data_IF_406777822367
#
_entry.id   IF_406777822367
#
_cell.length_a   1.000
_cell.length_b   1.000
_cell.length_c   1.000
_cell.angle_alpha   90.00
_cell.angle_beta   90.00
_cell.angle_gamma   90.00
#
_symmetry.space_group_name_H-M   'P 1'
#
loop_
_entity.id
_entity.type
_entity.pdbx_description
1 polymer ?
#
# COMPACT_ATOMS: atom_id res chain seq x y z
N UNK A 1 17.52 -3.06 -15.07
CA UNK A 1 16.67 -2.81 -16.20
C UNK A 1 14.81 -2.54 -15.61
N UNK A 2 14.34 -2.06 -16.57
CA UNK A 2 12.77 -1.71 -16.27
C UNK A 2 11.83 -2.67 -17.06
N UNK A 3 11.31 -3.54 -16.59
CA UNK A 3 10.11 -4.12 -17.91
C UNK A 3 8.99 -3.15 -17.35
N UNK A 4 8.92 -2.48 -18.35
CA UNK A 4 6.88 -2.59 -18.39
C UNK A 4 6.45 -3.28 -19.61
N UNK A 5 5.20 -4.22 -19.10
CA UNK A 5 4.78 -4.40 -19.53
C UNK A 5 4.24 -4.30 -20.62
N UNK A 6 4.01 -4.58 -22.20
CA UNK A 6 3.28 -3.90 -23.04
C UNK A 6 2.18 -3.72 -23.07
N UNK A 7 1.28 -2.50 -23.57
CA UNK A 7 -0.56 -3.18 -23.62
C UNK A 7 -0.44 -3.29 -25.32
N UNK A 8 -0.92 -3.97 -25.23
CA UNK A 8 -1.58 -4.46 -26.95
C UNK A 8 -2.71 -3.75 -27.08
N UNK A 9 -2.86 -3.03 -27.90
CA UNK A 9 -4.16 -2.21 -28.77
C UNK A 9 -4.00 -0.57 -28.03
N UNK A 10 -5.00 0.47 -29.16
CA UNK A 10 -5.51 1.61 -28.63
C UNK A 10 -6.85 1.56 -28.20
N UNK A 11 -6.41 0.96 -26.90
CA UNK A 11 -8.24 1.16 -25.96
C UNK A 11 -7.24 2.13 -24.79
N UNK A 12 -8.19 3.00 -24.01
CA UNK A 12 -7.57 3.83 -22.87
C UNK A 12 -7.77 2.58 -21.55
N UNK A 13 -6.93 1.40 -21.43
CA UNK A 13 -6.76 0.79 -20.30
C UNK A 13 -5.72 1.22 -19.05
N UNK A 14 -6.91 1.62 -18.18
CA UNK A 14 -6.45 1.93 -16.94
C UNK A 14 -6.17 1.21 -15.16
N UNK A 15 -5.16 0.53 -14.47
CA UNK A 15 -5.25 -0.21 -13.52
C UNK A 15 -5.21 1.21 -12.27
N UNK A 16 -6.52 1.01 -11.60
CA UNK A 16 -6.96 1.55 -10.11
C UNK A 16 -6.95 0.18 -9.23
N UNK A 17 -7.12 0.95 -7.86
CA UNK A 17 -6.71 0.07 -6.41
C UNK A 17 -5.60 -0.97 -6.58
N UNK A 18 -4.62 -0.76 -7.33
CA UNK A 18 -3.47 -1.88 -7.30
C UNK A 18 -2.58 -2.17 -5.88
N UNK A 19 -2.73 -3.01 -5.37
CA UNK A 19 -2.41 -3.62 -4.01
C UNK A 19 -1.53 -4.56 -4.27
N UNK A 20 -0.47 -4.79 -3.11
CA UNK A 20 0.72 -5.82 -3.33
C UNK A 20 0.63 -7.14 -1.81
N UNK A 21 0.98 -8.01 -2.18
CA UNK A 21 0.75 -9.08 -0.87
C UNK A 21 1.89 -8.48 -0.23
N UNK A 22 2.19 -8.96 1.43
CA UNK A 22 3.21 -8.55 2.28
C UNK A 22 4.71 -9.03 2.12
N UNK A 23 4.57 -10.35 1.72
CA UNK A 23 5.71 -10.84 0.99
C UNK A 23 6.11 -10.25 -0.43
N UNK A 24 5.24 -9.84 -1.39
CA UNK A 24 5.49 -9.11 -2.49
C UNK A 24 5.38 -9.87 -3.60
N UNK A 25 4.93 -11.02 -3.58
CA UNK A 25 4.80 -11.92 -4.44
C UNK A 25 3.18 -12.13 -5.34
N UNK A 26 2.14 -11.32 -4.75
CA UNK A 26 1.09 -11.40 -5.33
C UNK A 26 0.56 -10.11 -5.47
N UNK A 27 -0.13 -9.40 -6.86
CA UNK A 27 -0.34 -8.12 -6.82
C UNK A 27 -2.31 -8.60 -7.10
N UNK A 28 -2.91 -7.34 -7.14
CA UNK A 28 -4.50 -7.51 -7.56
C UNK A 28 -4.43 -5.55 -8.31
N UNK A 29 -4.95 -5.86 -8.88
CA UNK A 29 -6.16 -4.51 -9.74
C UNK A 29 -7.20 -4.58 -10.00
N UNK A 30 -7.94 -2.96 -10.17
CA UNK A 30 -8.83 -3.61 -10.90
C UNK A 30 -8.53 -2.68 -12.56
N UNK A 31 -8.38 -3.32 -13.38
CA UNK A 31 -8.36 -3.02 -15.16
C UNK A 31 -9.93 -2.40 -15.45
N UNK A 32 -9.86 -1.22 -15.83
CA UNK A 32 -10.70 -0.69 -16.73
C UNK A 32 -10.72 0.06 -17.33
N UNK A 33 -11.39 -0.56 -18.57
CA UNK A 33 -11.49 -0.60 -20.14
C UNK A 33 -12.74 0.64 -20.05
N UNK A 34 -12.85 1.19 -21.33
CA UNK A 34 -14.17 2.03 -21.32
C UNK A 34 -15.19 1.77 -21.52
N UNK A 35 -15.71 0.61 -20.69
CA UNK A 35 -17.07 0.54 -20.38
C UNK A 35 -17.42 -0.63 -19.19
N UNK A 36 -16.11 -1.43 -18.53
CA UNK A 36 -16.21 -2.19 -17.65
C UNK A 36 -15.05 -2.53 -16.94
N UNK A 37 -14.78 -3.00 -15.56
CA UNK A 37 -14.25 -2.62 -14.73
C UNK A 37 -14.21 -4.42 -14.48
N UNK A 38 -12.89 -5.21 -14.78
CA UNK A 38 -12.12 -6.55 -14.20
C UNK A 38 -11.60 -6.77 -13.07
N UNK A 39 -11.50 -7.72 -11.93
CA UNK A 39 -10.15 -7.92 -11.19
C UNK A 39 -9.00 -8.93 -11.83
N UNK A 40 -8.13 -8.35 -12.05
CA UNK A 40 -6.30 -8.49 -11.98
C UNK A 40 -5.90 -9.03 -11.16
N UNK A 41 -5.52 -10.28 -10.85
CA UNK A 41 -4.72 -10.88 -10.04
C UNK A 41 -3.44 -11.25 -10.64
N UNK A 42 -1.98 -11.11 -10.01
CA UNK A 42 -0.99 -10.87 -10.45
C UNK A 42 -0.33 -12.04 -9.66
N UNK A 43 1.03 -12.73 -10.72
CA UNK A 43 1.79 -13.34 -10.21
C UNK A 43 2.88 -12.41 -9.95
N UNK A 44 3.88 -12.32 -8.90
CA UNK A 44 5.11 -11.57 -9.15
C UNK A 44 6.15 -11.91 -8.90
N UNK A 45 6.69 -13.51 -8.22
CA UNK A 45 7.49 -14.10 -7.88
C UNK A 45 8.61 -14.25 -8.79
N UNK A 46 8.58 -13.62 -9.93
CA UNK A 46 9.61 -13.81 -10.72
C UNK A 46 10.06 -12.03 -11.28
N UNK A 47 11.34 -12.13 -12.26
CA UNK A 47 11.38 -10.86 -12.99
C UNK A 47 9.62 -10.55 -14.05
N UNK A 48 9.17 -11.32 -14.63
CA UNK A 48 8.31 -11.44 -15.28
C UNK A 48 6.97 -11.33 -14.21
N UNK A 49 6.22 -10.48 -14.31
CA UNK A 49 4.80 -10.66 -13.95
C UNK A 49 3.62 -11.33 -14.70
N UNK A 50 3.04 -12.33 -14.28
CA UNK A 50 1.88 -12.93 -14.93
C UNK A 50 0.51 -12.49 -14.92
N UNK A 51 -0.19 -11.87 -15.68
CA UNK A 51 -1.40 -11.03 -15.23
C UNK A 51 -2.76 -12.68 -15.38
N UNK A 52 -3.74 -12.74 -14.62
CA UNK A 52 -4.94 -13.49 -14.79
C UNK A 52 -5.94 -12.20 -14.53
N UNK A 53 -7.40 -12.29 -15.58
CA UNK A 53 -8.43 -11.55 -14.86
C UNK A 53 -8.99 -12.33 -14.49
N UNK A 54 -9.60 -12.36 -13.22
CA UNK A 54 -10.54 -12.94 -12.32
C UNK A 54 -11.58 -13.02 -12.83
N UNK A 55 -12.92 -14.03 -13.23
CA UNK A 55 -13.63 -14.17 -13.97
C UNK A 55 -15.08 -13.62 -12.94
N UNK A 56 -15.95 -13.49 -13.28
CA UNK A 56 -16.97 -13.76 -12.46
C UNK A 56 -17.45 -12.83 -11.01
N UNK A 57 -16.45 -11.84 -10.98
CA UNK A 57 -16.33 -10.96 -9.81
C UNK A 57 -17.06 -9.78 -9.96
N UNK A 58 -18.04 -9.42 -9.47
CA UNK A 58 -18.43 -8.25 -9.79
C UNK A 58 -17.77 -7.00 -9.07
N UNK A 59 -17.12 -6.04 -9.80
CA UNK A 59 -16.21 -4.77 -9.15
C UNK A 59 -16.99 -3.40 -9.51
N UNK A 60 -16.38 -2.64 -8.58
CA UNK A 60 -16.88 -1.15 -9.49
C UNK A 60 -15.41 -0.54 -8.24
N UNK A 61 -15.86 1.02 -8.92
CA UNK A 61 -14.49 1.88 -8.46
C UNK A 61 -14.36 2.23 -6.76
N UNK A 62 -15.40 1.85 -5.82
CA UNK A 62 -15.67 1.42 -4.68
C UNK A 62 -14.84 0.07 -4.16
N UNK A 63 -14.47 -0.91 -5.05
CA UNK A 63 -13.82 -1.69 -4.66
C UNK A 63 -12.03 -1.91 -4.45
N UNK A 64 -11.93 -2.43 -3.07
CA UNK A 64 -10.35 -2.54 -2.35
C UNK A 64 -10.38 -4.03 -2.32
N UNK A 65 -9.31 -4.47 -3.45
CA UNK A 65 -8.73 -5.94 -3.07
C UNK A 65 -7.84 -5.46 -2.16
N UNK A 66 -7.31 -6.89 -1.89
CA UNK A 66 -6.20 -6.68 -0.80
C UNK A 66 -5.74 -8.32 -0.99
N UNK A 67 -4.35 -8.63 -1.82
CA UNK A 67 -4.00 -10.18 -1.88
C UNK A 67 -3.54 -10.04 -0.82
N UNK A 68 -3.65 -11.85 -0.24
CA UNK A 68 -2.55 -12.56 1.07
C UNK A 68 -1.59 -12.92 0.00
N UNK A 69 -0.38 -13.38 1.21
CA UNK A 69 0.51 -14.42 0.76
C UNK A 69 0.66 -15.73 0.00
N UNK A 70 -0.65 -16.29 0.00
CA UNK A 70 -1.05 -17.34 -0.59
C UNK A 70 -1.58 -17.35 -1.57
N UNK A 71 -2.08 -15.94 -2.08
CA UNK A 71 -2.44 -15.81 -3.80
C UNK A 71 -4.36 -16.12 -3.37
N UNK A 72 -4.42 -16.10 -2.33
CA UNK A 72 -6.29 -15.45 -2.32
C UNK A 72 -6.31 -14.11 -2.26
N UNK A 73 -7.18 -13.52 -2.19
CA UNK A 73 -7.63 -12.37 -2.23
C UNK A 73 -9.11 -11.70 -1.33
N UNK A 74 -9.14 -10.45 -0.75
CA UNK A 74 -10.18 -10.02 0.28
C UNK A 74 -10.34 -8.92 -0.34
N UNK A 75 -11.70 -9.10 -0.80
CA UNK A 75 -12.15 -7.96 -1.64
C UNK A 75 -13.70 -7.34 -0.69
N UNK A 76 -12.99 -5.90 -0.29
CA UNK A 76 -13.93 -5.40 0.33
C UNK A 76 -14.80 -4.47 -0.46
N UNK A 77 -16.21 -4.57 -1.09
CA UNK A 77 -16.76 -3.99 -1.59
C UNK A 77 -17.55 -2.45 -1.01
N UNK A 78 -17.83 -1.34 -1.44
CA UNK A 78 -19.13 -0.16 -0.98
C UNK A 78 -20.11 -1.06 -1.03
N UNK A 79 -20.86 -0.96 -0.66
CA UNK A 79 -22.92 -1.26 -1.06
C UNK A 79 -23.51 0.24 -0.60
N UNK A 80 -24.18 0.57 -1.42
CA UNK A 80 -24.95 1.87 -0.95
C UNK A 80 -25.01 3.37 -1.15
N UNK A 81 -25.81 4.15 -0.57
CA UNK A 81 -25.88 5.70 -1.10
C UNK A 81 -24.58 6.18 -0.07
N UNK A 82 -24.45 7.66 0.24
CA UNK A 82 -23.24 8.02 1.00
C UNK A 82 -23.83 8.24 2.02
N UNK A 83 -25.14 8.01 2.65
CA UNK A 83 -25.70 8.38 4.48
C UNK A 83 -25.90 7.08 4.71
N UNK A 84 -25.63 5.76 4.21
CA UNK A 84 -25.83 4.42 4.71
C UNK A 84 -24.65 3.80 4.45
N UNK A 85 -23.88 3.64 4.15
CA UNK A 85 -22.65 2.95 4.07
C UNK A 85 -22.41 1.44 4.72
N UNK A 86 -22.52 0.50 3.29
CA UNK A 86 -22.31 -0.92 4.15
C UNK A 86 -21.04 -1.41 3.02
N UNK A 87 -19.89 -1.85 3.68
CA UNK A 87 -19.21 -2.72 3.15
C UNK A 87 -19.13 -4.30 3.38
N UNK A 88 -18.91 -4.66 2.20
CA UNK A 88 -19.19 -6.02 1.74
C UNK A 88 -17.80 -6.67 1.84
N UNK A 89 -17.63 -7.50 2.81
CA UNK A 89 -15.67 -8.15 2.93
C UNK A 89 -16.31 -9.61 2.43
N UNK A 90 -15.73 -9.98 1.14
CA UNK A 90 -15.33 -11.60 0.75
C UNK A 90 -14.33 -12.09 0.06
N UNK A 91 -14.11 -13.04 0.73
CA UNK A 91 -12.78 -13.95 0.50
C UNK A 91 -12.43 -14.56 -0.76
N UNK A 92 -11.60 -14.06 -2.00
CA UNK A 92 -11.60 -15.47 -3.15
C UNK A 92 -10.61 -16.18 -2.91
N UNK A 93 -10.42 -17.22 -3.46
CA UNK A 93 -9.44 -17.96 -3.83
C UNK A 93 -9.82 -18.54 -5.37
N UNK A 94 -8.90 -18.05 -5.87
CA UNK A 94 -8.44 -18.16 -7.36
C UNK A 94 -8.23 -19.44 -7.73
N UNK A 95 -8.39 -20.68 -8.37
CA UNK A 95 -8.13 -21.81 -8.83
C UNK A 95 -8.01 -21.73 -10.53
N UNK A 96 -7.49 -22.87 -10.54
CA UNK A 96 -7.17 -23.45 -12.53
C UNK A 96 -9.22 -23.45 -13.16
N UNK A 97 -9.64 -24.05 -12.61
CA UNK A 97 -11.23 -24.05 -12.96
C UNK A 97 -12.14 -22.96 -12.74
N UNK A 98 -11.77 -21.89 -11.99
CA UNK A 98 -12.68 -20.84 -11.54
C UNK A 98 -12.16 -20.30 -10.47
N UNK A 99 -12.98 -19.39 -9.58
CA UNK A 99 -13.25 -18.33 -8.50
C UNK A 99 -13.98 -19.30 -7.06
N UNK A 100 -13.63 -19.77 -6.00
CA UNK A 100 -14.40 -19.90 -5.25
C UNK A 100 -14.38 -18.28 -4.32
N UNK A 101 -15.31 -18.02 -4.03
CA UNK A 101 -16.13 -17.27 -3.02
C UNK A 101 -17.06 -16.97 -1.78
N UNK A 102 -16.13 -16.52 -0.81
CA UNK A 102 -16.75 -16.77 0.66
C UNK A 102 -17.19 -15.61 1.04
N UNK A 103 -18.34 -15.42 1.61
CA UNK A 103 -18.46 -13.89 1.91
C UNK A 103 -18.14 -14.29 3.57
N UNK A 104 -17.67 -13.05 4.02
CA UNK A 104 -16.68 -13.25 5.46
C UNK A 104 -17.76 -11.70 6.04
N UNK A 105 -18.28 -10.88 5.83
CA UNK A 105 -19.37 -10.24 6.62
C UNK A 105 -19.66 -8.91 5.77
N UNK A 106 -21.03 -8.29 6.84
CA UNK A 106 -21.16 -7.23 6.08
C UNK A 106 -21.42 -5.63 7.03
N UNK A 107 -20.35 -4.72 7.10
CA UNK A 107 -20.15 -3.84 7.99
C UNK A 107 -20.28 -3.20 8.12
N UNK A 108 -21.50 -2.08 8.74
CA UNK A 108 -21.70 -0.68 8.55
C UNK A 108 -20.50 0.38 8.29
N UNK A 109 -20.51 1.39 7.94
CA UNK A 109 -19.57 2.28 7.87
C UNK A 109 -19.73 3.59 6.96
N UNK A 110 -19.40 4.71 7.11
CA UNK A 110 -18.79 5.49 6.16
C UNK A 110 -17.73 5.51 5.45
N UNK A 111 -16.61 5.20 5.67
CA UNK A 111 -15.25 4.46 5.18
C UNK A 111 -14.93 3.34 5.81
N UNK A 112 -14.08 2.26 4.69
CA UNK A 112 -13.28 1.72 5.41
C UNK A 112 -12.26 1.02 3.99
N UNK A 113 -11.01 0.66 5.00
CA UNK A 113 -9.74 -0.24 4.23
C UNK A 113 -9.35 -1.55 5.37
N UNK A 114 -8.90 -2.00 4.94
CA UNK A 114 -8.20 -3.47 4.65
C UNK A 114 -6.86 -3.31 5.15
N UNK A 115 -6.45 -4.00 6.22
CA UNK A 115 -4.87 -4.16 6.49
C UNK A 115 -4.41 -5.20 6.42
N UNK A 116 -2.81 -5.36 5.76
CA UNK A 116 -2.81 -7.09 5.54
C UNK A 116 -2.08 -7.39 6.88
N UNK A 117 -2.59 -9.27 6.65
CA UNK A 117 -1.78 -9.59 7.31
C UNK A 117 -0.69 -10.45 6.84
N UNK A 118 0.70 -11.08 7.17
CA UNK A 118 1.86 -12.11 6.91
C UNK A 118 1.17 -13.33 7.88
N UNK A 119 0.35 -13.20 8.37
CA UNK A 119 -0.05 -14.72 9.35
C UNK A 119 -0.73 -15.26 8.46
N UNK A 120 -0.41 -16.58 8.09
CA UNK A 120 -1.20 -17.95 7.68
C UNK A 120 -2.80 -17.79 8.13
N UNK A 121 -2.58 -17.86 9.37
CA UNK A 121 -4.40 -18.25 9.99
C UNK A 121 -5.33 -16.90 10.06
N UNK A 122 -4.70 -16.12 9.83
CA UNK A 122 -5.37 -14.42 9.97
C UNK A 122 -5.47 -13.97 8.63
N UNK A 123 -6.74 -13.52 7.87
CA UNK A 123 -6.84 -12.89 6.50
C UNK A 123 -6.04 -11.33 6.88
N UNK A 124 -6.08 -10.61 7.95
CA UNK A 124 -5.89 -9.47 7.90
C UNK A 124 -6.93 -8.80 8.95
N UNK A 125 -7.11 -7.48 8.72
CA UNK A 125 -7.37 -6.34 9.53
C UNK A 125 -8.81 -5.84 8.83
N UNK A 126 -9.46 -5.45 9.32
CA UNK A 126 -10.73 -4.30 8.53
C UNK A 126 -10.75 -3.08 9.37
N UNK A 127 -10.48 -1.51 9.33
CA UNK A 127 -11.07 -0.45 9.68
C UNK A 127 -11.86 0.23 9.26
N UNK A 128 -13.02 0.34 10.01
CA UNK A 128 -14.31 1.18 9.55
C UNK A 128 -14.50 2.08 10.64
N UNK A 129 -14.49 3.36 9.44
CA UNK A 129 -14.71 4.16 9.78
C UNK A 129 -16.42 4.78 10.13
N UNK A 130 -16.72 4.83 11.77
CA UNK A 130 -18.60 4.78 12.00
C UNK A 130 -18.77 5.84 11.95
N UNK A 131 -18.08 7.44 12.25
CA UNK A 131 -18.52 8.69 12.03
C UNK A 131 -17.26 9.30 12.07
N UNK A 132 -17.13 10.57 11.94
CA UNK A 132 -15.82 11.57 11.80
C UNK A 132 -15.14 11.27 13.48
N UNK A 133 -15.88 10.88 14.04
CA UNK A 133 -15.52 11.37 15.70
C UNK A 133 -15.15 9.62 16.03
N UNK A 134 -14.97 8.34 15.12
CA UNK A 134 -14.75 7.21 15.82
C UNK A 134 -14.65 6.45 14.64
N UNK A 135 -13.86 5.17 15.10
CA UNK A 135 -13.09 4.23 13.76
C UNK A 135 -13.39 2.96 14.72
N UNK A 136 -13.37 1.75 14.29
CA UNK A 136 -13.66 0.60 14.60
C UNK A 136 -12.75 -0.47 14.14
N UNK A 137 -11.75 -1.07 14.44
CA UNK A 137 -10.61 -2.23 13.93
C UNK A 137 -11.10 -3.71 14.21
N UNK A 138 -11.81 -4.49 13.51
CA UNK A 138 -12.06 -5.70 12.98
C UNK A 138 -11.10 -6.29 12.61
N UNK A 139 -10.84 -7.83 13.65
CA UNK A 139 -9.93 -9.02 13.07
C UNK A 139 -11.13 -9.70 12.07
N UNK A 140 -9.93 -10.06 10.93
CA UNK A 140 -10.49 -11.55 9.85
C UNK A 140 -10.11 -12.60 9.73
N UNK A 141 -10.73 -13.96 9.85
CA UNK A 141 -10.13 -15.02 10.23
C UNK A 141 -10.86 -15.68 9.13
N UNK A 142 -10.16 -16.91 8.67
CA UNK A 142 -10.50 -17.77 7.95
C UNK A 142 -11.94 -18.67 8.19
N UNK A 143 -11.96 -18.93 9.88
CA UNK A 143 -12.99 -19.89 10.55
C UNK A 143 -13.81 -18.93 11.07
N UNK A 144 -14.63 -19.38 11.46
CA UNK A 144 -16.46 -18.59 12.11
C UNK A 144 -15.36 -18.35 13.78
N UNK A 145 -15.44 -16.97 14.05
CA UNK A 145 -16.58 -16.62 13.81
C UNK A 145 -15.45 -15.64 13.09
N UNK A 146 -15.86 -14.89 11.53
CA UNK A 146 -15.02 -14.76 10.54
C UNK A 146 -14.77 -13.04 10.44
N UNK A 147 -15.32 -12.03 11.36
CA UNK A 147 -15.01 -11.21 12.29
C UNK A 147 -15.52 -11.13 13.49
N UNK A 148 -14.14 -10.37 13.87
CA UNK A 148 -14.16 -10.27 15.16
C UNK A 148 -14.35 -8.87 15.76
N UNK A 149 -14.71 -7.40 16.33
CA UNK A 149 -14.68 -6.88 16.91
C UNK A 149 -13.86 -6.64 17.90
N UNK A 150 -12.75 -6.13 17.49
CA UNK A 150 -11.37 -5.80 18.48
C UNK A 150 -11.60 -4.67 19.01
N UNK A 151 -11.47 -3.81 19.15
CA UNK A 151 -12.02 -2.12 19.28
C UNK A 151 -12.64 -0.58 18.87
N UNK A 152 -13.04 -0.25 19.11
CA UNK A 152 -13.28 1.56 18.78
C UNK A 152 -12.53 2.57 19.20
N UNK A 153 -11.76 3.42 18.57
CA UNK A 153 -10.73 4.56 18.81
C UNK A 153 -11.47 5.44 17.99
N UNK A 154 -11.32 6.73 18.85
CA UNK A 154 -11.87 8.32 18.85
C UNK A 154 -10.89 8.48 17.26
N UNK A 155 -11.86 9.38 16.65
CA UNK A 155 -10.98 9.87 15.45
C UNK A 155 -11.34 8.67 14.26
N UNK A 156 -11.06 9.50 13.02
CA UNK A 156 -11.27 9.05 12.04
C UNK A 156 -9.33 8.30 11.98
N UNK A 157 -9.60 6.97 11.62
CA UNK A 157 -8.26 6.38 11.39
C UNK A 157 -7.80 6.12 9.73
N UNK A 158 -6.67 6.41 9.24
CA UNK A 158 -5.83 5.71 8.21
C UNK A 158 -4.90 4.90 8.07
N UNK A 159 -4.18 4.33 6.99
CA UNK A 159 -2.62 3.75 7.16
C UNK A 159 -3.11 2.42 7.68
N UNK A 160 -2.05 2.01 8.47
CA UNK A 160 -1.95 0.43 8.99
C UNK A 160 -0.72 -0.08 8.83
N UNK A 161 0.42 -0.12 9.57
CA UNK A 161 1.37 -1.01 9.16
C UNK A 161 2.18 -1.59 10.68
N UNK A 162 2.72 -2.68 10.42
CA UNK A 162 2.82 -3.46 11.71
C UNK A 162 4.44 -2.73 12.21
N UNK A 163 4.31 -3.00 13.34
CA UNK A 163 5.61 -2.20 14.63
C UNK A 163 5.99 -3.80 14.88
N UNK A 164 5.47 -5.16 15.06
CA UNK A 164 6.08 -6.09 15.09
C UNK A 164 5.69 -6.83 14.56
N UNK A 165 6.59 -8.30 14.29
CA UNK A 165 6.15 -9.76 13.91
C UNK A 165 5.28 -10.69 13.85
N UNK A 166 4.75 -10.44 15.19
CA UNK A 166 3.68 -10.64 15.67
C UNK A 166 2.27 -10.14 15.19
N UNK A 167 2.16 -9.37 14.65
CA UNK A 167 0.90 -8.38 14.34
C UNK A 167 0.18 -8.74 15.69
N UNK A 168 0.83 -7.79 16.59
CA UNK A 168 -0.30 -7.49 18.14
C UNK A 168 0.10 -5.60 18.05
N UNK A 169 0.77 -5.34 17.39
CA UNK A 169 1.19 -3.17 17.45
C UNK A 169 0.95 -3.42 15.79
N UNK A 170 -0.13 -2.51 15.84
CA UNK A 170 -0.76 -1.48 14.17
C UNK A 170 -0.16 -0.25 15.00
N UNK A 171 0.53 0.46 13.89
CA UNK A 171 0.56 2.10 13.93
C UNK A 171 -0.03 2.28 12.84
N UNK A 172 -1.46 3.67 12.97
CA UNK A 172 -2.39 4.13 12.48
C UNK A 172 -2.19 5.08 12.62
N UNK A 173 -2.77 6.64 11.42
CA UNK A 173 -2.70 7.88 11.66
C UNK A 173 -4.23 7.85 12.36
N UNK A 174 -4.10 9.17 13.07
CA UNK A 174 -5.92 9.11 13.98
C UNK A 174 -5.90 10.67 13.38
N UNK A 175 -6.65 11.01 12.99
CA UNK A 175 -7.42 11.78 12.83
C UNK A 175 -8.94 12.25 13.60
N UNK A 176 -8.77 13.74 14.88
CA UNK A 176 -9.81 14.46 15.44
C UNK A 176 -9.92 15.49 14.80
N UNK A 177 -11.16 15.83 14.94
CA UNK A 177 -11.96 16.71 14.43
C UNK A 177 -11.88 17.21 13.02
N UNK A 178 -11.55 16.23 12.12
CA UNK A 178 -11.32 16.49 10.84
C UNK A 178 -9.58 17.53 10.17
N UNK A 179 -8.95 18.24 11.11
CA UNK A 179 -8.01 19.03 10.81
C UNK A 179 -6.64 18.34 11.30
N UNK A 180 -6.49 17.33 12.20
CA UNK A 180 -5.03 17.35 12.80
C UNK A 180 -4.95 16.12 12.77
N UNK A 181 -3.71 15.46 12.19
CA UNK A 181 -2.82 14.24 11.90
C UNK A 181 -2.10 13.82 12.89
N UNK A 182 -2.28 12.67 13.82
CA UNK A 182 -0.68 12.23 14.65
C UNK A 182 -1.17 10.21 14.03
N UNK A 183 0.48 10.13 14.29
CA UNK A 183 0.30 9.02 14.48
C UNK A 183 0.56 7.68 15.95
N UNK A 184 -0.41 7.22 15.67
CA UNK A 184 -0.84 6.05 17.71
C UNK A 184 -0.10 4.76 17.24
N UNK A 185 0.26 4.12 18.10
CA UNK A 185 0.28 3.01 18.08
C UNK A 185 -1.21 2.30 19.17
N UNK A 186 -1.56 1.26 18.50
CA UNK A 186 -2.79 0.47 18.77
C UNK A 186 -2.06 -1.12 19.22
N UNK A 187 -2.20 -1.01 20.58
CA UNK A 187 -1.71 -2.64 20.66
C UNK A 187 -3.13 -3.72 20.52
N UNK A 188 -3.43 -4.38 19.55
CA UNK A 188 -4.74 -5.07 19.86
C UNK A 188 -4.66 -6.39 21.21
N UNK A 189 -4.40 -6.69 21.38
CA UNK A 189 -4.02 -7.68 22.65
C UNK A 189 -4.75 -7.01 23.92
N UNK A 190 -3.74 -5.95 23.62
CA UNK A 190 -4.31 -5.10 25.61
C UNK A 190 -5.39 -4.36 24.99
N UNK A 191 -5.78 -4.34 24.19
CA UNK A 191 -7.02 -3.30 23.41
C UNK A 191 -6.51 -1.54 23.50
N UNK A 192 -5.73 -1.33 24.00
CA UNK A 192 -4.89 -0.13 24.38
C UNK A 192 -4.32 0.37 23.21
N UNK A 193 -4.13 1.67 23.23
CA UNK A 193 -3.48 2.68 22.35
C UNK A 193 -2.68 3.90 22.56
N UNK A 194 -1.68 4.62 22.00
CA UNK A 194 -1.16 5.13 22.48
C UNK A 194 -0.15 6.50 21.32
N UNK A 195 -0.45 7.53 21.77
CA UNK A 195 0.53 8.28 20.75
C UNK A 195 1.94 8.22 20.54
N UNK A 196 2.24 7.65 19.20
CA UNK A 196 4.02 7.78 18.59
C UNK A 196 4.61 8.56 17.72
N UNK A 197 4.08 9.03 17.17
CA UNK A 197 4.37 10.34 16.28
C UNK A 197 3.55 11.41 16.68
N UNK A 198 4.03 12.80 16.77
CA UNK A 198 3.31 13.80 16.67
C UNK A 198 4.64 14.43 17.00
N UNK A 199 4.58 15.82 16.06
CA UNK A 199 5.56 16.86 15.88
C UNK A 199 5.43 18.20 16.45
N UNK A 200 4.07 18.42 16.31
CA UNK A 200 3.38 19.49 17.09
C UNK A 200 1.90 19.82 17.16
N UNK A 201 1.01 20.19 17.60
CA UNK A 201 -0.08 20.04 17.89
C UNK A 201 -0.77 21.00 16.57
N UNK A 202 -0.39 21.31 16.03
CA UNK A 202 -0.55 22.54 14.93
C UNK A 202 -0.29 21.66 13.19
N UNK A 203 0.38 20.57 13.67
CA UNK A 203 0.84 19.90 12.43
C UNK A 203 -0.06 19.00 11.49
N UNK A 204 -0.24 18.46 10.35
CA UNK A 204 -0.67 17.12 9.87
C UNK A 204 0.75 16.16 9.97
N UNK A 205 0.87 15.35 11.24
CA UNK A 205 1.62 14.19 11.26
C UNK A 205 1.12 12.57 10.62
N UNK A 206 2.20 12.13 9.59
CA UNK A 206 1.32 10.96 9.46
C UNK A 206 2.43 9.47 9.26
N UNK A 207 2.85 8.85 9.75
CA UNK A 207 3.19 7.86 8.95
C UNK A 207 2.99 7.11 7.96
N UNK A 208 3.66 6.63 7.29
CA UNK A 208 3.99 6.45 6.10
C UNK A 208 4.38 4.92 5.51
N UNK A 209 5.12 4.38 6.32
CA UNK A 209 5.73 3.33 6.69
C UNK A 209 6.77 2.80 7.64
N UNK A 210 6.78 1.80 8.04
CA UNK A 210 7.44 1.15 9.30
C UNK A 210 7.67 -0.64 8.75
N UNK A 211 8.90 -0.48 9.47
CA UNK A 211 9.25 -2.08 9.94
C UNK A 211 9.59 -2.65 10.97
N UNK A 212 8.97 -3.94 11.10
CA UNK A 212 9.02 -4.58 12.33
C UNK A 212 10.21 -5.35 12.61
N UNK A 213 10.85 -5.46 11.79
CA UNK A 213 12.06 -5.60 11.67
C UNK A 213 13.37 -4.92 12.25
N UNK A 214 13.59 -3.92 11.45
CA UNK A 214 14.68 -2.69 11.97
C UNK A 214 14.38 -2.25 12.78
N UNK A 215 12.40 -1.91 13.22
CA UNK A 215 11.71 -1.18 13.84
C UNK A 215 11.83 0.47 13.64
N UNK A 216 11.68 0.45 11.95
CA UNK A 216 12.29 1.74 11.57
C UNK A 216 10.78 2.09 11.15
N UNK A 217 10.44 3.79 11.87
CA UNK A 217 8.81 4.12 11.34
C UNK A 217 9.70 5.73 10.32
N UNK A 218 8.92 5.88 9.00
CA UNK A 218 8.83 6.55 8.17
C UNK A 218 7.96 7.08 8.45
N UNK A 219 7.78 8.92 8.58
CA UNK A 219 6.35 9.63 8.79
C UNK A 219 6.73 11.17 7.54
N UNK A 220 5.73 11.50 7.78
CA UNK A 220 5.71 12.83 7.09
C UNK A 220 4.88 13.54 8.21
N UNK A 221 5.38 15.09 7.80
CA UNK A 221 4.98 16.48 8.69
C UNK A 221 5.52 17.72 8.19
N UNK A 222 4.36 18.78 8.16
CA UNK A 222 4.18 19.68 7.24
C UNK A 222 4.52 20.67 8.63
N UNK A 223 5.32 20.51 9.76
CA UNK A 223 5.44 21.73 11.09
C UNK A 223 6.22 22.95 10.55
N UNK A 224 7.35 22.46 9.30
CA UNK A 224 8.49 23.36 9.15
C UNK A 224 7.20 24.39 7.59
N UNK A 225 5.97 24.02 7.56
CA UNK A 225 5.25 24.82 6.99
C UNK A 225 5.01 24.33 4.96
N UNK A 226 5.97 23.02 5.30
CA UNK A 226 5.55 22.11 4.21
C UNK A 226 5.90 20.87 4.42
N UNK A 227 5.49 19.66 3.56
CA UNK A 227 5.51 18.34 4.11
C UNK A 227 6.96 18.03 4.01
N UNK A 228 7.80 17.46 5.10
CA UNK A 228 8.83 17.12 4.93
C UNK A 228 8.95 15.74 6.00
N UNK A 229 9.99 14.53 4.74
CA UNK A 229 10.18 13.06 5.01
C UNK A 229 10.95 13.30 6.89
N UNK A 230 10.62 11.93 7.29
CA UNK A 230 11.74 11.98 8.76
C UNK A 230 11.70 10.74 9.11
N UNK A 231 12.13 10.13 10.03
CA UNK A 231 11.92 8.90 10.19
C UNK A 231 12.44 8.76 11.90
N UNK A 232 12.16 7.50 12.47
CA UNK A 232 12.89 7.52 14.25
C UNK A 232 13.02 6.10 13.84
N UNK A 233 13.71 5.18 14.87
CA UNK A 233 13.25 3.80 15.49
C UNK A 233 12.53 3.59 16.41
N UNK A 234 11.50 2.57 16.75
CA UNK A 234 10.41 3.08 17.51
C UNK A 234 11.08 1.94 19.03
N UNK A 235 11.21 2.90 19.91
CA UNK A 235 11.84 3.03 21.07
C UNK A 235 12.87 4.26 21.30
N UNK A 236 13.48 5.00 20.04
CA UNK A 236 14.22 5.99 19.83
C UNK A 236 13.66 7.51 20.64
N UNK A 237 13.71 8.12 21.19
CA UNK A 237 13.07 9.69 21.70
C UNK A 237 13.41 11.16 20.55
N UNK A 238 14.12 10.42 19.26
CA UNK A 238 14.17 11.99 19.07
C UNK A 238 13.99 11.69 17.60
N UNK A 239 12.92 12.15 16.59
CA UNK A 239 12.88 11.95 15.13
C UNK A 239 13.72 12.42 14.61
N UNK A 240 14.38 12.24 13.27
CA UNK A 240 15.24 12.71 12.48
C UNK A 240 14.43 13.03 11.10
N UNK A 241 14.94 14.64 10.82
CA UNK A 241 14.36 15.27 9.53
C UNK A 241 15.98 15.68 8.79
N UNK A 242 16.87 14.43 8.14
CA UNK A 242 17.56 15.05 7.40
C UNK A 242 17.30 15.45 6.40
N UNK A 243 18.37 16.68 6.16
CA UNK A 243 17.97 17.63 4.93
C UNK A 243 18.55 17.03 3.49
N UNK A 244 19.34 15.75 3.45
CA UNK A 244 18.90 14.85 1.89
C UNK A 244 17.91 14.23 1.75
N UNK A 245 16.98 14.57 2.42
CA UNK A 245 15.10 14.24 2.70
C UNK A 245 14.47 15.23 2.03
N UNK A 246 15.04 16.50 2.47
CA UNK A 246 14.47 17.68 1.35
C UNK A 246 15.08 18.24 0.63
N UNK A 247 14.11 18.97 -0.38
CA UNK A 247 14.33 19.23 -1.39
C UNK A 247 13.32 20.27 -1.89
N UNK A 248 13.91 21.92 -1.70
CA UNK A 248 12.57 22.87 -1.90
C UNK A 248 12.06 22.92 -2.98
N UNK A 249 10.68 22.81 -3.06
CA UNK A 249 10.11 23.06 -4.70
C UNK A 249 10.15 21.49 -5.37
N UNK A 250 10.67 20.07 -4.53
CA UNK A 250 10.40 19.21 -5.09
C UNK A 250 10.27 18.46 -3.94
N UNK A 251 8.38 17.79 -4.34
CA UNK A 251 8.15 16.45 -3.57
C UNK A 251 8.52 15.36 -3.22
N UNK A 252 8.97 14.48 -2.15
CA UNK A 252 9.60 13.40 -1.81
C UNK A 252 8.32 12.44 -1.55
N UNK A 253 7.75 11.31 -2.10
CA UNK A 253 7.06 10.57 -1.40
C UNK A 253 7.87 8.95 -1.34
N UNK A 254 7.72 8.78 0.03
CA UNK A 254 7.82 7.26 0.48
C UNK A 254 7.40 6.52 -0.33
N UNK A 255 7.89 5.07 -0.85
CA UNK A 255 7.41 3.99 -1.79
C UNK A 255 7.23 2.98 -0.75
N UNK A 256 8.36 2.19 -0.41
CA UNK A 256 8.62 0.76 -0.09
C UNK A 256 9.50 0.76 1.09
N UNK A 257 9.91 -0.01 2.01
CA UNK A 257 10.75 -0.39 2.90
C UNK A 257 11.13 -1.94 2.20
N UNK A 258 12.82 -1.79 2.09
CA UNK A 258 13.08 -3.59 1.66
C UNK A 258 12.77 -4.18 2.84
N UNK A 259 13.17 -5.65 2.61
CA UNK A 259 12.76 -6.57 3.46
C UNK A 259 12.97 -6.46 5.07
N UNK A 260 14.48 -6.55 5.12
CA UNK A 260 15.36 -5.89 6.57
C UNK A 260 14.62 -4.49 7.32
N UNK A 261 14.05 -3.85 6.73
CA UNK A 261 13.44 -2.31 6.70
C UNK A 261 15.07 -1.13 6.94
N UNK A 262 16.01 -1.47 6.49
CA UNK A 262 17.27 -1.12 6.49
C UNK A 262 17.11 0.44 5.24
N UNK A 263 16.42 0.35 4.33
CA UNK A 263 16.63 0.84 3.24
C UNK A 263 15.18 1.72 2.72
N UNK A 264 14.76 2.72 2.34
CA UNK A 264 13.67 3.48 1.45
C UNK A 264 13.68 3.69 0.32
N UNK A 265 12.77 3.24 -0.62
CA UNK A 265 12.31 3.65 -1.93
C UNK A 265 11.78 4.56 -1.69
N UNK A 266 11.97 5.80 -2.44
CA UNK A 266 10.97 6.80 -2.64
C UNK A 266 11.00 7.41 -3.98
N UNK A 267 10.14 8.03 -4.49
CA UNK A 267 9.83 8.82 -5.90
C UNK A 267 10.54 10.72 -5.11
N UNK A 268 10.67 11.24 -6.34
CA UNK A 268 11.06 12.55 -6.00
C UNK A 268 10.28 13.48 -7.40
N UNK A 269 9.33 13.60 -7.58
CA UNK A 269 8.28 14.66 -8.31
C UNK A 269 9.16 16.11 -8.66
N UNK A 270 9.41 15.88 -10.18
CA UNK A 270 10.15 16.66 -10.52
C UNK A 270 9.56 17.06 -12.05
N UNK A 271 8.20 18.21 -11.82
CA UNK A 271 7.72 18.64 -13.14
C UNK A 271 6.80 17.47 -13.09
N UNK A 272 7.00 16.92 -14.17
CA UNK A 272 5.90 15.70 -15.16
C UNK A 272 6.53 14.18 -14.98
N UNK A 273 7.71 14.13 -14.29
CA UNK A 273 8.36 13.38 -14.37
C UNK A 273 8.86 12.86 -13.04
N UNK A 274 8.76 11.37 -12.15
CA UNK A 274 9.49 10.76 -11.22
C UNK A 274 10.52 10.55 -11.44
N UNK A 275 11.52 10.72 -10.33
CA UNK A 275 12.47 9.93 -10.27
C UNK A 275 12.66 8.75 -9.09
N UNK A 276 13.37 7.85 -8.70
CA UNK A 276 13.60 6.92 -8.08
C UNK A 276 14.43 7.29 -7.33
N UNK A 277 14.51 7.10 -6.06
CA UNK A 277 16.16 7.23 -4.96
C UNK A 277 15.64 5.75 -4.23
N UNK A 278 16.66 5.50 -3.44
CA UNK A 278 16.63 4.89 -2.43
C UNK A 278 17.54 5.56 -1.31
N UNK A 279 16.84 5.60 -0.11
CA UNK A 279 17.68 5.97 0.95
C UNK A 279 17.75 5.42 2.40
N UNK A 280 19.55 5.54 2.64
CA UNK A 280 19.46 4.45 3.28
C UNK A 280 19.99 5.13 5.00
N UNK A 281 19.21 4.59 6.02
CA UNK A 281 19.12 6.05 7.23
C UNK A 281 20.47 6.12 8.23
N UNK A 282 20.74 4.62 8.00
CA UNK A 282 22.67 4.44 8.69
C UNK A 282 23.44 5.11 8.14
N UNK A 283 23.40 5.51 7.18
CA UNK A 283 24.76 6.52 6.81
C UNK A 283 24.55 7.82 6.28
N UNK A 284 23.06 8.35 6.39
CA UNK A 284 22.90 9.53 5.91
C UNK A 284 21.98 9.38 3.96
N UNK A 285 22.75 8.27 3.45
CA UNK A 285 23.06 8.41 2.38
C UNK A 285 21.39 7.61 1.09
N UNK A 286 21.42 8.96 0.46
CA UNK A 286 20.59 8.96 -0.77
C UNK A 286 21.06 8.30 -2.36
N UNK A 287 20.64 7.53 -3.25
CA UNK A 287 21.08 7.12 -4.04
C UNK A 287 20.24 6.94 -5.33
N UNK A 288 19.97 7.49 -6.24
CA UNK A 288 19.13 7.89 -7.55
C UNK A 288 19.09 6.01 -8.38
N UNK A 289 17.78 5.64 -8.71
CA UNK A 289 18.14 4.43 -9.31
C UNK A 289 17.88 4.62 -10.65
N UNK A 290 17.89 4.04 -11.68
CA UNK A 290 17.52 4.14 -12.85
C UNK A 290 16.06 3.81 -13.08
N UNK A 291 15.25 4.76 -13.87
CA UNK A 291 13.97 4.70 -13.65
C UNK A 291 13.59 5.43 -15.33
N UNK A 292 12.34 5.21 -15.93
CA UNK A 292 12.03 5.58 -17.55
C UNK A 292 11.47 6.87 -16.74
N UNK A 293 11.22 7.87 -18.09
CA UNK A 293 10.44 9.31 -17.82
C UNK A 293 9.53 8.36 -17.42
N UNK A 294 8.72 8.90 -16.75
CA UNK A 294 7.28 9.12 -16.48
C UNK A 294 7.08 9.16 -14.84
N UNK A 295 5.23 8.75 -14.35
CA UNK A 295 5.32 9.04 -13.06
C UNK A 295 4.85 7.69 -12.33
N UNK A 296 5.52 8.24 -11.57
CA UNK A 296 5.56 6.68 -10.09
C UNK A 296 4.52 7.25 -9.15
N UNK A 297 3.84 6.19 -9.00
CA UNK A 297 2.86 6.30 -7.56
C UNK A 297 2.69 5.13 -6.62
N UNK A 298 2.01 5.72 -4.95
CA UNK A 298 2.15 4.34 -4.43
C UNK A 298 0.87 3.55 -4.87
N UNK A 299 0.44 2.18 -4.27
CA UNK A 299 1.82 1.75 -3.63
C UNK A 299 2.91 1.08 -4.44
N UNK A 300 3.64 0.56 -4.01
CA UNK A 300 4.98 0.47 -4.33
C UNK A 300 5.31 -0.97 -3.69
N UNK A 301 6.03 -2.47 -4.21
CA UNK A 301 6.77 -3.30 -3.02
C UNK A 301 8.24 -3.60 -3.70
N UNK A 302 8.82 -3.78 -2.44
CA UNK A 302 10.08 -4.39 -2.43
C UNK A 302 10.76 -5.37 -1.59
N UNK A 303 10.73 -6.39 -2.78
CA UNK A 303 10.95 -7.68 -2.18
C UNK A 303 12.46 -8.23 -3.01
N UNK A 304 13.13 -8.69 -2.65
CA UNK A 304 14.66 -8.66 -2.70
C UNK A 304 15.26 -7.81 -3.72
N UNK A 305 15.42 -8.10 -5.01
CA UNK A 305 15.99 -7.04 -6.37
C UNK A 305 15.20 -6.22 -6.76
N UNK A 306 13.64 -7.12 -6.83
CA UNK A 306 12.67 -6.59 -7.23
C UNK A 306 11.78 -5.47 -6.80
N UNK A 307 11.88 -4.42 -7.44
CA UNK A 307 10.96 -3.84 -7.24
C UNK A 307 9.58 -3.59 -8.25
N UNK A 308 8.33 -3.62 -8.08
CA UNK A 308 7.20 -3.48 -8.44
C UNK A 308 6.42 -1.91 -8.06
N UNK A 309 5.88 -1.05 -9.08
CA UNK A 309 5.11 0.19 -8.77
C UNK A 309 4.36 0.55 -9.98
N UNK A 310 2.96 1.15 -9.49
CA UNK A 310 2.73 1.83 -10.43
C UNK A 310 3.28 3.10 -11.32
N UNK A 311 3.28 2.82 -12.68
CA UNK A 311 3.68 3.72 -13.38
C UNK A 311 2.80 4.28 -14.70
N UNK A 312 3.04 5.34 -15.04
CA UNK A 312 2.74 5.87 -16.25
C UNK A 312 3.44 6.99 -17.26
N UNK A 313 2.98 6.60 -18.47
CA UNK A 313 4.15 7.63 -19.28
C UNK A 313 2.87 8.28 -20.49
N UNK A 314 2.92 9.65 -21.32
CA UNK A 314 2.25 9.77 -22.19
C UNK A 314 1.94 8.66 -23.05
N UNK A 315 3.00 7.83 -23.31
CA UNK A 315 2.50 6.02 -23.98
C UNK A 315 2.43 5.20 -23.47
N UNK A 316 2.01 5.25 -22.24
CA UNK A 316 1.89 3.98 -21.74
C UNK A 316 0.71 4.07 -20.50
N UNK A 317 -0.51 3.96 -20.90
CA UNK A 317 -1.55 3.90 -19.76
C UNK A 317 -1.06 3.50 -17.88
N UNK A 318 -1.43 3.83 -17.11
CA UNK A 318 -1.22 3.37 -15.71
C UNK A 318 -1.11 1.90 -15.55
N UNK A 319 0.23 1.36 -15.13
CA UNK A 319 0.29 0.12 -15.23
C UNK A 319 1.31 -0.52 -14.31
N UNK A 320 1.66 -1.70 -13.89
CA UNK A 320 2.99 -2.49 -13.57
C UNK A 320 3.35 -2.27 -13.98
N UNK A 321 5.08 -1.66 -13.58
CA UNK A 321 6.35 -1.51 -13.99
C UNK A 321 7.07 -2.52 -12.77
N UNK A 322 7.92 -2.88 -13.21
CA UNK A 322 9.44 -3.68 -12.74
C UNK A 322 10.68 -3.17 -12.60
N UNK A 323 11.36 -2.88 -11.75
CA UNK A 323 12.60 -2.34 -11.61
C UNK A 323 13.47 -3.16 -10.93
N UNK A 324 14.40 -3.84 -11.57
CA UNK A 324 15.68 -4.80 -10.76
C UNK A 324 16.81 -4.00 -10.26
N UNK A 325 16.72 -4.05 -9.35
CA UNK A 325 17.91 -3.45 -8.44
C UNK A 325 19.27 -4.16 -8.28
N UNK A 326 20.08 -3.21 -8.47
CA UNK A 326 21.64 -4.20 -8.22
C UNK A 326 21.95 -4.47 -9.71
N UNK A 327 21.42 -4.14 -11.36
CA UNK A 327 22.00 -4.24 -12.52
C UNK A 327 22.94 -3.05 -12.33
N UNK A 328 24.10 -3.05 -12.75
CA UNK A 328 24.95 -2.51 -13.78
C UNK A 328 24.59 -2.89 -15.16
N UNK A 329 24.33 -1.92 -15.49
CA UNK A 329 24.31 -1.99 -17.14
C UNK A 329 25.26 -3.20 -17.82
N UNK A 330 23.91 -4.21 -17.63
CA UNK A 330 23.95 -5.21 -19.58
C UNK A 330 23.21 -4.24 -20.58
N UNK A 331 24.09 -4.26 -21.48
CA UNK A 331 23.41 -3.66 -22.45
C UNK A 331 21.98 -3.64 -23.15
N UNK A 332 21.60 -2.80 -23.63
CA UNK A 332 20.18 -2.37 -24.52
C UNK A 332 20.15 -3.56 -25.93
N UNK A 333 19.31 -4.82 -25.59
CA UNK A 333 18.41 -5.26 -26.19
C UNK A 333 17.51 -5.55 -25.81
N UNK A 334 16.06 -4.59 -26.42
CA UNK A 334 14.78 -4.61 -26.56
C UNK A 334 14.61 -6.09 -26.99
N UNK A 335 14.27 -7.30 -26.58
CA UNK A 335 13.53 -8.23 -27.75
C UNK A 335 11.96 -7.65 -27.47
N UNK A 336 11.45 -7.70 -28.37
CA UNK A 336 9.82 -7.80 -28.43
C UNK A 336 9.95 -9.20 -28.28
N UNK A 337 8.86 -9.59 -27.67
CA UNK A 337 7.80 -10.75 -27.67
C UNK A 337 6.46 -10.67 -28.66
N UNK A 338 6.54 -11.25 -29.96
CA UNK A 338 5.34 -11.74 -30.80
C UNK A 338 4.84 -12.65 -30.05
N UNK A 339 3.28 -12.19 -30.21
CA UNK A 339 2.30 -12.83 -29.61
C UNK A 339 1.99 -13.92 -30.62
N UNK A 340 1.22 -15.27 -30.29
CA UNK A 340 1.48 -16.42 -31.11
C UNK A 340 -0.36 -16.70 -30.51
#
# INVERSE_FOLDING_TARGET
MIAVLPAAGVGHCARVNVAFSTNGRWGVCLRADDEDLTLEHWTLASEEAVCRTVPEVAVDRRTHPLPLDDGRVLLLRGKGTSKAGRYACTLLRPGERGILKQRLADIPGLGAYLVPSHNSGRLGFLVTIDDPEHSTIWRLSTSPPHIELIMRIPGSLSGGMWLDGDESILAVNQSVDGCRSRGIAVDLSQRSWRGIWSISDASIDRIVLASSRSKLVVGTTDSAGEERLGWTRLGDSTVRFPEILHRAGCVRHALALDEPGEQLLMCEVAEAVSRLLVYRPADDRLTPIASPPGVVSTPASWAGDLVRLRFSAPHQPPTLATVRLGAKGRDEQLRAVVDN
#
